data_IF_425828916720
#
_entry.id   IF_425828916720
#
_cell.length_a   1.000
_cell.length_b   1.000
_cell.length_c   1.000
_cell.angle_alpha   90.00
_cell.angle_beta   90.00
_cell.angle_gamma   90.00
#
_symmetry.space_group_name_H-M   'P 1'
#
loop_
_entity.id
_entity.type
_entity.pdbx_description
1 polymer ?
#
# COMPACT_ATOMS: atom_id res chain seq x y z
N UNK A 1 8.54 13.89 5.31
CA UNK A 1 8.73 13.42 4.43
C UNK A 1 8.57 14.33 3.25
N UNK A 2 7.44 14.39 3.24
CA UNK A 2 6.54 15.90 1.82
C UNK A 2 6.79 16.82 1.68
N UNK A 3 6.78 18.10 3.36
CA UNK A 3 6.94 19.10 3.74
C UNK A 3 5.22 19.74 2.97
N UNK A 4 4.34 18.49 3.38
CA UNK A 4 2.94 19.28 2.81
C UNK A 4 2.06 19.17 3.69
N UNK A 5 0.61 20.29 4.13
CA UNK A 5 -0.15 20.55 4.53
C UNK A 5 -1.08 19.33 4.59
N UNK A 6 -2.36 19.88 5.66
CA UNK A 6 -3.38 19.16 5.68
C UNK A 6 -4.52 19.42 4.38
N UNK A 7 -4.54 17.89 4.03
CA UNK A 7 -5.66 17.87 2.99
C UNK A 7 -4.75 18.13 1.27
N UNK A 8 -3.53 18.43 1.20
CA UNK A 8 -2.47 18.11 0.30
C UNK A 8 -2.07 16.99 -0.48
N UNK A 9 -1.92 16.20 0.39
CA UNK A 9 -1.96 14.67 -0.13
C UNK A 9 -3.35 13.74 0.59
N UNK A 10 -3.55 12.94 -1.12
CA UNK A 10 -4.29 12.55 -1.10
C UNK A 10 -3.63 10.38 -0.66
N UNK A 11 -3.92 10.05 0.68
CA UNK A 11 -3.21 9.12 1.71
C UNK A 11 -4.12 7.95 1.80
N UNK A 12 -3.21 6.89 0.93
CA UNK A 12 -4.20 5.02 1.39
C UNK A 12 -3.08 4.45 2.17
N UNK A 13 -3.42 3.87 3.20
CA UNK A 13 -2.05 2.93 4.25
C UNK A 13 -2.75 2.12 4.79
N UNK A 14 -1.87 0.83 4.21
CA UNK A 14 -2.17 -0.80 4.84
C UNK A 14 -0.78 -1.06 4.34
N UNK A 15 -1.19 -2.48 5.47
CA UNK A 15 0.28 -3.12 5.79
C UNK A 15 1.22 -3.86 4.33
N UNK A 16 2.14 -2.96 4.53
CA UNK A 16 2.90 -3.99 2.94
C UNK A 16 2.78 -2.79 1.53
N UNK A 17 1.91 -2.13 1.73
CA UNK A 17 1.86 -1.18 0.56
C UNK A 17 1.14 -2.09 -0.29
N UNK A 18 0.20 -2.84 -0.80
CA UNK A 18 -0.02 -3.28 -1.72
C UNK A 18 -1.50 -3.26 -1.98
N UNK A 19 -1.93 -3.12 -2.85
CA UNK A 19 -2.93 -2.78 -4.03
C UNK A 19 -4.30 -3.55 -3.56
N UNK A 20 -5.78 -3.09 -3.53
CA UNK A 20 -6.64 -3.67 -3.03
C UNK A 20 -7.77 -3.38 -4.10
N UNK A 21 -9.02 -3.69 -4.05
CA UNK A 21 -10.44 -2.71 -4.70
C UNK A 21 -9.91 -1.53 -3.63
N UNK A 22 -10.43 -1.43 -2.68
CA UNK A 22 -10.45 -0.14 -2.06
C UNK A 22 -9.41 0.99 -2.34
N UNK A 23 -8.37 0.22 -1.88
CA UNK A 23 -7.07 1.30 -2.78
C UNK A 23 -6.92 2.11 -4.00
N UNK A 24 -7.62 1.09 -4.89
CA UNK A 24 -7.61 1.09 -6.62
C UNK A 24 -8.53 2.13 -6.97
N UNK A 25 -10.21 1.99 -6.00
CA UNK A 25 -11.12 3.07 -6.25
C UNK A 25 -10.66 4.60 -5.70
N UNK A 26 -10.22 4.49 -4.64
CA UNK A 26 -9.20 5.52 -3.84
C UNK A 26 -8.41 6.69 -5.13
N UNK A 27 -7.36 5.70 -5.63
CA UNK A 27 -6.20 6.21 -6.07
C UNK A 27 -7.53 6.58 -7.99
N UNK A 28 -8.62 5.91 -8.44
CA UNK A 28 -8.92 6.45 -9.43
C UNK A 28 -9.67 7.70 -8.76
N UNK A 29 -10.15 8.04 -7.85
CA UNK A 29 -10.68 9.21 -7.00
C UNK A 29 -9.82 10.14 -7.12
N UNK A 30 -8.82 9.61 -6.32
CA UNK A 30 -7.54 10.87 -6.06
C UNK A 30 -7.23 11.55 -7.81
N UNK A 31 -6.91 10.53 -8.85
CA UNK A 31 -6.30 11.13 -10.09
C UNK A 31 -8.13 11.65 -10.96
N UNK A 32 -8.94 11.23 -11.38
CA UNK A 32 -9.66 12.00 -11.89
C UNK A 32 -10.30 12.89 -11.00
N UNK A 33 -10.59 13.05 -9.87
CA UNK A 33 -11.70 13.91 -9.31
C UNK A 33 -10.92 14.56 -8.47
N UNK A 34 -9.78 14.38 -7.06
CA UNK A 34 -9.15 15.18 -6.59
C UNK A 34 -8.05 15.89 -7.51
N UNK A 35 -7.65 15.52 -8.46
CA UNK A 35 -6.50 16.15 -9.43
C UNK A 35 -4.96 15.62 -8.97
N UNK A 36 -5.30 14.61 -8.22
CA UNK A 36 -3.61 14.13 -8.32
C UNK A 36 -3.21 13.99 -9.36
N UNK A 37 -2.10 14.20 -9.24
CA UNK A 37 -0.82 14.98 -10.55
C UNK A 37 -0.05 13.39 -10.24
N UNK A 38 0.49 12.95 -9.21
CA UNK A 38 1.83 12.24 -9.23
C UNK A 38 0.77 10.71 -8.07
N UNK A 39 1.17 9.54 -8.49
CA UNK A 39 1.07 8.48 -7.23
C UNK A 39 2.60 8.07 -6.54
N UNK A 40 2.72 7.92 -5.32
CA UNK A 40 3.37 7.47 -4.90
C UNK A 40 3.70 6.61 -3.87
N UNK A 41 3.98 4.58 -4.57
CA UNK A 41 4.20 4.06 -3.39
C UNK A 41 5.37 3.89 -2.54
N UNK A 42 4.97 4.46 -1.19
CA UNK A 42 6.26 4.72 -0.60
C UNK A 42 6.36 3.63 0.35
N UNK A 43 7.24 2.78 0.94
CA UNK A 43 8.13 1.71 1.72
C UNK A 43 8.81 2.21 3.21
N UNK A 44 8.90 1.58 3.83
CA UNK A 44 9.90 1.55 4.98
C UNK A 44 10.94 0.86 5.17
N UNK A 45 11.98 1.61 5.45
CA UNK A 45 12.94 0.38 6.34
C UNK A 45 12.24 -0.60 7.32
N UNK A 46 12.60 -1.78 7.58
CA UNK A 46 12.42 -2.51 9.12
C UNK A 46 10.79 -2.77 8.45
N UNK A 47 9.68 -3.24 7.60
CA UNK A 47 8.64 -3.20 7.55
C UNK A 47 8.64 -4.54 7.78
N UNK A 48 7.44 -4.66 8.95
CA UNK A 48 7.12 -5.55 9.67
C UNK A 48 5.98 -6.97 8.46
N UNK A 49 5.14 -6.16 8.01
CA UNK A 49 4.51 -6.74 6.75
C UNK A 49 5.13 -7.34 5.93
N UNK A 50 6.32 -6.76 5.24
CA UNK A 50 7.10 -7.20 4.35
C UNK A 50 8.21 -8.51 4.65
N UNK A 51 8.11 -8.00 5.84
CA UNK A 51 9.14 -9.09 6.80
C UNK A 51 8.53 -10.32 6.96
N UNK A 52 6.90 -10.52 7.85
CA UNK A 52 6.14 -11.26 7.66
C UNK A 52 6.30 -12.30 6.46
N UNK A 53 5.75 -11.75 5.74
CA UNK A 53 5.62 -12.02 4.46
C UNK A 53 6.56 -12.77 3.78
N UNK A 54 7.94 -12.44 3.80
CA UNK A 54 9.38 -13.36 3.70
C UNK A 54 9.42 -14.17 4.41
N UNK A 55 8.91 -14.20 5.65
CA UNK A 55 9.38 -15.18 6.97
C UNK A 55 8.03 -16.44 6.70
N UNK A 56 7.07 -16.46 5.49
CA UNK A 56 5.89 -17.06 5.57
C UNK A 56 4.69 -17.21 6.82
N UNK A 57 4.86 -16.28 7.83
CA UNK A 57 3.92 -16.36 9.11
C UNK A 57 2.70 -16.01 8.08
N UNK A 58 2.11 -17.31 9.10
CA UNK A 58 0.56 -17.65 8.98
C UNK A 58 -0.66 -16.56 9.81
N UNK A 59 -0.57 -15.39 9.17
CA UNK A 59 -1.35 -14.13 9.53
C UNK A 59 -2.67 -14.11 8.55
N UNK A 60 -3.95 -14.28 9.23
CA UNK A 60 -5.14 -14.52 8.55
C UNK A 60 -5.21 -13.93 7.62
N UNK A 61 -5.75 -12.56 7.53
CA UNK A 61 -6.36 -11.81 5.65
C UNK A 61 -4.72 -11.16 5.31
N UNK A 62 -3.65 -11.01 5.82
CA UNK A 62 -2.36 -10.92 5.06
C UNK A 62 -1.78 -11.74 4.39
N UNK A 63 -1.93 -13.39 4.46
CA UNK A 63 -1.43 -14.30 3.54
C UNK A 63 -2.38 -14.25 2.79
N UNK A 64 -3.48 -13.75 2.64
CA UNK A 64 -4.31 -14.45 1.46
C UNK A 64 -4.23 -13.46 -0.05
N UNK A 65 -2.93 -11.87 0.73
CA UNK A 65 -2.63 -11.17 -0.63
C UNK A 65 -1.47 -11.35 -0.81
N UNK A 66 -0.75 -12.54 -0.50
CA UNK A 66 0.74 -12.94 -0.79
C UNK A 66 0.83 -14.29 -0.37
N UNK A 67 0.25 -15.32 -1.81
CA UNK A 67 0.38 -16.87 -1.41
C UNK A 67 1.65 -17.18 -1.41
N UNK A 68 2.26 -17.89 -0.69
CA UNK A 68 3.39 -18.09 -0.21
C UNK A 68 4.20 -18.89 -1.71
N UNK A 69 3.24 -19.41 -2.92
CA UNK A 69 3.86 -19.63 -4.17
C UNK A 69 4.50 -18.76 -5.07
N UNK A 70 4.23 -17.19 -5.11
CA UNK A 70 4.80 -16.43 -5.85
C UNK A 70 6.51 -16.28 -5.70
N UNK A 71 6.99 -16.94 -4.86
CA UNK A 71 8.57 -16.71 -5.04
C UNK A 71 8.76 -17.46 -6.32
N UNK A 72 10.02 -16.88 -6.67
CA UNK A 72 11.11 -17.01 -7.68
C UNK A 72 11.92 -18.44 -7.05
#
# INVERSE_FOLDING_TARGET
MFDQGIGDLFVARVAGNFVNDDILGSLEFATKLAGAKLIVVMGHTECGAVKGACDAAQLGLLRRHWPISTRP
#
